data_IF_445526498695
#
_entry.id   IF_445526498695
#
_cell.length_a   1.000
_cell.length_b   1.000
_cell.length_c   1.000
_cell.angle_alpha   90.00
_cell.angle_beta   90.00
_cell.angle_gamma   90.00
#
_symmetry.space_group_name_H-M   'P 1'
#
loop_
_entity.id
_entity.type
_entity.pdbx_description
1 polymer ?
#
# COMPACT_ATOMS: atom_id res chain seq x y z
N UNK A 1 5.09 0.47 2.28
CA UNK A 1 3.51 0.10 1.87
C UNK A 1 2.94 -0.53 2.97
N UNK A 2 1.89 -0.68 3.87
CA UNK A 2 1.54 -1.57 4.53
C UNK A 2 -0.18 -1.90 3.93
N UNK A 3 -0.48 -2.78 2.92
CA UNK A 3 -1.27 -2.84 1.94
C UNK A 3 -2.83 -3.72 2.93
N UNK A 4 -3.54 -3.10 2.74
CA UNK A 4 -5.06 -3.94 2.95
C UNK A 4 -6.21 -2.90 2.61
N UNK A 5 -7.43 -3.49 2.77
CA UNK A 5 -8.01 -3.32 1.36
C UNK A 5 -9.43 -2.03 2.43
N UNK A 6 -9.18 -2.24 4.03
CA UNK A 6 -10.20 -0.89 4.79
C UNK A 6 -8.95 0.04 4.91
N UNK A 7 -7.91 -0.26 5.01
CA UNK A 7 -6.41 0.44 5.43
C UNK A 7 -5.16 0.30 4.77
N UNK A 8 -4.77 0.77 3.84
CA UNK A 8 -3.53 0.77 3.47
C UNK A 8 -2.69 2.18 3.37
N UNK A 9 -1.55 1.74 4.49
CA UNK A 9 -0.49 3.07 4.43
C UNK A 9 0.17 2.99 3.35
N UNK A 10 0.25 4.25 2.88
CA UNK A 10 1.44 4.50 2.07
C UNK A 10 2.67 5.85 2.79
N UNK A 11 3.27 5.86 2.19
CA UNK A 11 4.69 6.99 2.93
C UNK A 11 5.85 7.03 2.31
N UNK A 12 6.50 8.22 2.38
CA UNK A 12 7.82 8.55 1.32
C UNK A 12 8.64 9.16 2.25
N UNK A 13 9.82 8.05 2.13
CA UNK A 13 10.92 8.89 3.47
C UNK A 13 12.17 9.25 2.29
N UNK A 14 12.74 9.81 2.56
CA UNK A 14 13.72 10.51 2.07
C UNK A 14 15.33 10.21 3.42
N UNK A 15 15.95 9.30 2.95
CA UNK A 15 17.33 8.81 3.81
C UNK A 15 18.07 9.42 3.22
N UNK A 16 18.97 10.11 3.99
CA UNK A 16 20.46 10.71 3.95
C UNK A 16 21.31 9.64 4.11
N UNK A 17 22.84 9.95 3.32
CA UNK A 17 23.63 9.06 3.86
C UNK A 17 24.05 8.08 4.98
N UNK A 18 23.53 9.36 6.09
CA UNK A 18 24.33 9.40 7.68
C UNK A 18 23.10 8.15 8.25
N UNK A 19 21.82 7.82 6.89
CA UNK A 19 20.70 7.13 7.34
C UNK A 19 19.97 7.63 8.59
N UNK A 20 19.26 8.98 7.79
CA UNK A 20 18.53 9.78 8.94
C UNK A 20 17.25 9.93 7.84
N UNK A 21 15.99 9.46 8.60
CA UNK A 21 14.97 9.63 7.88
C UNK A 21 13.71 10.67 7.91
N UNK A 22 13.89 11.60 7.11
CA UNK A 22 12.86 12.50 7.26
C UNK A 22 11.25 11.69 6.22
N UNK A 23 10.60 12.04 6.70
CA UNK A 23 8.97 11.61 6.34
C UNK A 23 8.66 13.35 5.04
N UNK A 24 8.37 12.66 4.22
CA UNK A 24 8.20 13.50 2.72
C UNK A 24 6.92 13.30 2.67
N UNK A 25 5.91 12.42 2.67
CA UNK A 25 4.43 12.51 2.41
C UNK A 25 4.04 10.67 3.16
N UNK A 26 3.03 10.84 3.98
CA UNK A 26 1.94 10.11 4.62
C UNK A 26 0.30 9.82 3.97
N UNK A 27 -0.26 8.89 4.05
CA UNK A 27 -1.61 8.97 3.42
C UNK A 27 -1.93 7.42 3.77
N UNK A 28 -3.14 7.39 4.11
CA UNK A 28 -3.74 6.16 4.52
C UNK A 28 -5.25 6.09 3.56
N UNK A 29 -5.14 5.31 2.38
CA UNK A 29 -6.26 5.29 1.81
C UNK A 29 -7.34 3.49 2.12
N UNK A 30 -8.56 3.48 1.49
CA UNK A 30 -9.28 2.12 1.52
C UNK A 30 -10.55 2.33 1.69
N UNK A 31 -11.32 1.35 1.30
CA UNK A 31 -12.78 1.51 1.23
C UNK A 31 -13.45 0.59 2.61
N UNK A 32 -14.43 1.38 2.40
CA UNK A 32 -15.58 0.26 3.72
C UNK A 32 -15.53 -1.08 3.41
N UNK A 33 -15.86 -2.10 4.04
CA UNK A 33 -15.90 -3.51 3.87
C UNK A 33 -17.07 -4.46 2.88
N UNK A 34 -18.17 -2.80 2.52
CA UNK A 34 -19.24 -3.03 2.13
C UNK A 34 -18.97 -3.07 0.28
N UNK A 35 -17.68 -2.43 0.33
CA UNK A 35 -17.76 -2.27 -0.94
C UNK A 35 -17.30 -3.40 -1.60
N UNK A 36 -17.74 -3.56 -3.61
CA UNK A 36 -17.38 -4.58 -4.27
C UNK A 36 -16.07 -4.80 -4.70
N UNK A 37 -15.13 -5.66 -4.03
CA UNK A 37 -13.87 -6.00 -4.27
C UNK A 37 -12.92 -5.57 -4.92
N UNK A 38 -13.29 -5.27 -6.37
CA UNK A 38 -12.73 -4.49 -7.70
C UNK A 38 -12.66 -3.44 -7.31
N UNK A 39 -13.80 -2.59 -6.82
CA UNK A 39 -13.93 -1.36 -6.68
C UNK A 39 -12.50 -0.62 -5.76
N UNK A 40 -12.69 -1.77 -4.39
CA UNK A 40 -12.11 -1.62 -3.18
C UNK A 40 -10.13 -1.96 -3.97
N UNK A 41 -9.90 -2.84 -4.32
CA UNK A 41 -8.79 -2.58 -5.18
C UNK A 41 -8.39 -1.83 -5.95
N UNK A 42 -8.86 -1.23 -7.30
CA UNK A 42 -8.84 -0.20 -7.76
C UNK A 42 -8.57 1.36 -6.91
N UNK A 43 -9.17 1.54 -5.66
CA UNK A 43 -9.13 2.63 -5.19
C UNK A 43 -7.47 2.38 -4.17
N UNK A 44 -6.86 1.34 -4.35
CA UNK A 44 -5.49 1.03 -3.55
C UNK A 44 -4.74 1.72 -4.51
N UNK A 45 -5.03 0.95 -6.11
CA UNK A 45 -4.11 0.92 -7.37
C UNK A 45 -3.97 2.46 -8.10
N UNK A 46 -4.77 3.04 -8.03
CA UNK A 46 -5.28 4.77 -7.78
C UNK A 46 -4.34 5.49 -7.07
N UNK A 47 -4.31 5.10 -5.68
CA UNK A 47 -3.65 5.89 -4.59
C UNK A 47 -2.24 5.75 -4.62
N UNK A 48 -1.81 4.43 -5.10
CA UNK A 48 -0.56 4.01 -5.25
C UNK A 48 0.00 4.90 -6.06
N UNK A 49 -0.25 4.44 -7.45
CA UNK A 49 0.30 5.21 -8.57
C UNK A 49 -0.05 6.53 -8.93
N UNK A 50 -0.81 7.21 -7.72
CA UNK A 50 -0.68 8.86 -7.61
C UNK A 50 0.52 9.58 -6.77
N UNK A 51 0.73 8.12 -5.55
CA UNK A 51 1.90 9.04 -5.09
C UNK A 51 3.54 8.53 -5.65
N UNK A 52 3.42 7.46 -6.70
CA UNK A 52 4.36 6.79 -7.10
C UNK A 52 4.76 8.05 -8.75
N UNK A 53 3.42 8.21 -8.91
CA UNK A 53 3.61 9.58 -9.98
C UNK A 53 4.12 10.72 -9.48
N UNK A 54 4.06 11.73 -8.03
CA UNK A 54 4.02 12.31 -7.83
C UNK A 54 5.40 12.68 -7.03
N UNK A 55 5.86 11.34 -6.24
CA UNK A 55 7.26 11.44 -5.93
C UNK A 55 8.29 10.90 -6.26
N UNK A 56 8.08 9.95 -7.50
CA UNK A 56 9.18 9.55 -8.05
C UNK A 56 10.16 8.21 -7.28
N UNK A 57 9.49 7.74 -6.31
CA UNK A 57 11.05 7.23 -5.71
C UNK A 57 11.94 6.27 -6.24
N UNK A 58 13.07 6.22 -5.42
CA UNK A 58 14.54 5.25 -6.46
C UNK A 58 13.91 4.13 -5.35
N UNK A 59 12.89 3.47 -4.63
CA UNK A 59 12.87 2.51 -4.17
C UNK A 59 10.91 2.28 -3.47
N UNK A 60 10.84 1.36 -3.53
CA UNK A 60 9.69 1.05 -2.86
C UNK A 60 9.76 -0.29 -2.07
N UNK A 61 9.10 -0.01 -0.96
CA UNK A 61 9.38 -1.05 -0.06
C UNK A 61 7.40 -1.69 0.30
N UNK A 62 7.41 -3.05 0.12
CA UNK A 62 5.48 -3.09 0.48
C UNK A 62 5.56 -4.33 1.50
N UNK A 63 5.30 -4.38 2.60
CA UNK A 63 4.91 -5.04 3.58
C UNK A 63 4.95 -7.54 3.69
N UNK A 64 5.58 -7.43 3.89
CA UNK A 64 4.94 -8.82 3.53
C UNK A 64 4.05 -9.44 4.75
N UNK A 65 3.13 -10.40 3.94
CA UNK A 65 1.90 -10.43 4.58
C UNK A 65 1.78 -11.96 5.77
N UNK A 66 1.78 -12.11 6.99
CA UNK A 66 1.93 -13.34 7.94
C UNK A 66 0.31 -13.25 7.93
N UNK A 67 0.24 -14.47 7.14
CA UNK A 67 -0.95 -15.31 7.66
C UNK A 67 -1.02 -16.94 8.25
N UNK A 68 -1.51 -16.33 9.53
CA UNK A 68 -1.58 -17.10 11.07
C UNK A 68 -2.19 -18.24 10.97
N UNK A 69 -3.66 -17.66 10.65
CA UNK A 69 -4.78 -18.23 10.39
C UNK A 69 -5.56 -18.10 9.43
N UNK A 70 -6.03 -19.49 9.11
CA UNK A 70 -7.46 -18.90 7.74
C UNK A 70 -8.66 -18.50 7.78
N UNK A 71 -8.31 -16.98 7.50
CA UNK A 71 -9.47 -16.24 8.18
C UNK A 71 -9.57 -15.44 6.19
N UNK A 72 -11.44 -15.78 5.77
CA UNK A 72 -11.39 -15.14 5.23
C UNK A 72 -11.07 -14.11 3.79
N UNK A 73 -10.45 -13.17 4.58
CA UNK A 73 -9.85 -12.16 4.74
C UNK A 73 -8.45 -11.76 4.05
N UNK A 74 -7.80 -12.97 4.27
CA UNK A 74 -6.00 -13.09 3.57
C UNK A 74 -6.35 -13.10 2.25
N UNK A 75 -6.73 -13.60 1.45
CA UNK A 75 -7.07 -13.73 -0.19
C UNK A 75 -7.52 -12.41 -0.41
N UNK A 76 -8.31 -11.55 0.27
CA UNK A 76 -8.58 -9.94 -0.15
C UNK A 76 -7.14 -9.25 0.18
N UNK A 77 -6.82 -9.17 1.22
CA UNK A 77 -4.90 -8.35 1.65
C UNK A 77 -3.92 -8.92 0.42
N UNK A 78 -4.07 -10.19 0.41
CA UNK A 78 -3.15 -10.38 -0.45
C UNK A 78 -2.74 -9.78 -2.15
N UNK A 79 -3.92 -9.74 -2.33
CA UNK A 79 -4.74 -9.35 -3.70
C UNK A 79 -4.42 -7.57 -3.62
N UNK A 80 -4.52 -7.04 -2.43
CA UNK A 80 -4.09 -5.55 -2.21
C UNK A 80 -3.02 -5.59 -2.31
N UNK A 81 -1.81 -6.39 -1.55
CA UNK A 81 -0.35 -6.74 -1.62
C UNK A 81 0.19 -6.43 -3.54
N UNK A 82 -0.86 -7.19 -3.97
CA UNK A 82 -0.57 -7.85 -5.06
C UNK A 82 -0.51 -6.41 -6.23
N UNK A 83 -2.01 -5.65 -5.70
CA UNK A 83 -1.67 -4.50 -6.68
C UNK A 83 -0.78 -3.18 -6.50
N UNK A 84 -0.46 -3.25 -5.07
CA UNK A 84 0.36 -2.16 -4.68
C UNK A 84 1.73 -2.46 -5.07
N UNK A 85 2.29 -3.71 -5.54
CA UNK A 85 3.67 -4.36 -5.71
C UNK A 85 3.61 -3.73 -7.53
N UNK A 86 2.44 -4.13 -8.23
CA UNK A 86 2.10 -4.06 -9.87
C UNK A 86 2.26 -3.13 -10.24
N UNK A 87 1.41 -1.44 -9.25
CA UNK A 87 1.67 -0.48 -9.45
C UNK A 87 3.47 0.07 -9.43
N UNK A 88 4.14 -0.59 -8.92
CA UNK A 88 5.46 -0.04 -8.29
C UNK A 88 6.78 -0.28 -9.17
#
# INVERSE_FOLDING_TARGET
>A
MDPGLTRCGIAVVDVDARRRAALVHVEVTGTPPTAPLDQRLLRIDEAVSAVLAAHRPDRAAVERMFANTNTPTVLGTAQAAGVAIAAA
#
